data_IF_771953092766
#
_entry.id   IF_771953092766
#
_cell.length_a   1.000
_cell.length_b   1.000
_cell.length_c   1.000
_cell.angle_alpha   90.00
_cell.angle_beta   90.00
_cell.angle_gamma   90.00
#
_symmetry.space_group_name_H-M   'P 1'
#
loop_
_entity.id
_entity.type
_entity.pdbx_description
1 polymer ?
#
# COMPACT_ATOMS: atom_id res chain seq x y z
N UNK A 1 14.86 -16.69 -1.75
CA UNK A 1 12.93 -16.19 -1.41
C UNK A 1 13.01 -16.20 -0.25
N UNK A 2 12.60 -14.46 -0.16
CA UNK A 2 12.63 -13.58 0.52
C UNK A 2 12.00 -13.95 1.92
N UNK A 3 11.43 -14.87 2.13
CA UNK A 3 10.84 -15.69 3.38
C UNK A 3 11.80 -16.70 4.44
N UNK A 4 12.79 -16.29 3.51
CA UNK A 4 13.44 -18.11 4.29
C UNK A 4 14.23 -17.48 5.62
N UNK A 5 14.56 -16.10 5.00
CA UNK A 5 15.50 -15.67 6.15
C UNK A 5 14.82 -15.23 7.64
N UNK A 6 13.36 -14.77 7.42
CA UNK A 6 12.61 -14.61 9.01
C UNK A 6 12.48 -15.32 9.59
N UNK A 7 12.17 -17.12 8.81
CA UNK A 7 11.91 -17.97 9.22
C UNK A 7 13.40 -18.54 9.74
N UNK A 8 14.45 -18.72 8.72
CA UNK A 8 15.57 -19.08 9.94
C UNK A 8 15.69 -18.48 10.80
N UNK A 9 15.60 -17.21 11.29
CA UNK A 9 15.80 -16.14 12.95
C UNK A 9 15.06 -16.93 13.92
N UNK A 10 13.48 -17.31 13.37
CA UNK A 10 12.75 -18.16 13.96
C UNK A 10 13.39 -19.29 14.62
N UNK A 11 13.40 -19.98 13.63
CA UNK A 11 13.99 -21.96 13.65
C UNK A 11 15.16 -21.75 14.73
N UNK A 12 15.97 -20.01 14.60
CA UNK A 12 17.59 -20.21 15.50
C UNK A 12 16.81 -19.86 16.75
N UNK A 13 16.15 -19.11 17.27
CA UNK A 13 15.86 -18.24 18.60
C UNK A 13 14.90 -19.15 19.28
N UNK A 14 14.09 -20.09 18.58
CA UNK A 14 13.67 -21.12 19.43
C UNK A 14 12.96 -22.49 19.39
N UNK A 15 14.89 -22.52 18.53
CA UNK A 15 14.93 -24.51 18.41
C UNK A 15 13.60 -25.35 18.25
N UNK A 16 12.58 -24.72 17.14
CA UNK A 16 11.40 -25.41 16.63
C UNK A 16 11.92 -25.53 15.03
N UNK A 17 10.95 -26.36 14.86
CA UNK A 17 10.88 -26.10 13.21
C UNK A 17 9.33 -25.29 12.29
N UNK A 18 9.96 -24.56 11.77
CA UNK A 18 9.06 -23.37 11.37
C UNK A 18 9.24 -23.88 9.69
N UNK A 19 7.69 -23.62 8.74
CA UNK A 19 7.50 -23.82 7.64
C UNK A 19 7.07 -22.44 7.22
N UNK A 20 7.94 -22.52 5.99
CA UNK A 20 7.33 -21.31 5.19
C UNK A 20 6.05 -21.96 4.20
N UNK A 21 4.97 -21.56 3.95
CA UNK A 21 4.41 -21.48 3.19
C UNK A 21 3.91 -20.55 2.21
N UNK A 22 4.57 -20.58 1.10
CA UNK A 22 4.66 -19.54 -0.26
C UNK A 22 3.69 -19.70 -1.18
N UNK A 23 2.79 -18.38 -1.32
CA UNK A 23 2.42 -18.93 -3.13
C UNK A 23 2.29 -17.43 -3.73
N UNK A 24 1.91 -17.51 -5.29
CA UNK A 24 2.08 -16.33 -5.76
C UNK A 24 0.45 -16.80 -6.24
N UNK A 25 -0.57 -17.83 -5.51
CA UNK A 25 -1.80 -17.84 -6.53
C UNK A 25 -2.85 -16.40 -5.90
N UNK A 26 -3.30 -16.02 -6.55
CA UNK A 26 -4.45 -14.85 -6.50
C UNK A 26 -5.58 -15.79 -6.67
N UNK A 27 -6.45 -15.77 -6.15
CA UNK A 27 -7.87 -15.92 -6.23
C UNK A 27 -8.93 -15.56 -7.05
N UNK A 28 -8.45 -13.99 -7.59
CA UNK A 28 -9.13 -13.29 -8.44
C UNK A 28 -7.72 -12.25 -9.14
N UNK A 29 -7.67 -13.29 -10.37
CA UNK A 29 -6.86 -12.63 -11.04
C UNK A 29 -7.09 -11.27 -11.78
N UNK A 30 -5.94 -10.28 -11.97
CA UNK A 30 -6.00 -8.83 -11.70
C UNK A 30 -5.16 -8.60 -13.84
N UNK A 31 -5.83 -7.08 -13.93
CA UNK A 31 -5.89 -6.94 -15.65
C UNK A 31 -4.98 -5.64 -15.23
N UNK A 32 -3.64 -5.29 -15.42
CA UNK A 32 -3.41 -3.59 -15.49
C UNK A 32 -3.70 -3.10 -16.96
N UNK A 33 -4.08 -1.49 -16.41
CA UNK A 33 -3.92 -0.57 -18.18
C UNK A 33 -3.24 0.52 -17.39
N UNK A 34 -3.03 0.98 -18.67
CA UNK A 34 -2.37 2.57 -18.40
C UNK A 34 -3.14 2.95 -19.23
N UNK A 35 -3.50 4.62 -18.33
CA UNK A 35 -4.03 5.68 -19.47
C UNK A 35 -2.99 6.89 -19.55
N UNK A 36 -2.52 7.13 -21.00
CA UNK A 36 -1.68 8.17 -21.51
C UNK A 36 -2.09 9.77 -20.97
N UNK A 37 -1.95 10.09 -20.64
CA UNK A 37 -2.46 11.82 -20.30
C UNK A 37 -2.25 12.21 -21.53
N UNK A 38 -3.74 13.44 -21.52
CA UNK A 38 -4.20 13.40 -23.48
C UNK A 38 -4.72 12.28 -24.38
N UNK A 39 -4.03 11.27 -23.89
CA UNK A 39 -5.03 9.81 -24.48
C UNK A 39 -6.70 9.70 -24.64
N UNK A 40 -6.66 8.87 -25.49
CA UNK A 40 -8.03 8.79 -25.42
C UNK A 40 -8.81 7.17 -25.14
N UNK A 41 -8.00 6.45 -24.78
CA UNK A 41 -8.25 4.75 -24.34
C UNK A 41 -7.19 4.66 -23.23
N UNK A 42 -7.79 3.32 -22.77
CA UNK A 42 -7.24 2.38 -21.86
C UNK A 42 -6.23 1.28 -22.52
N UNK A 43 -4.75 1.04 -22.24
CA UNK A 43 -4.10 -0.33 -22.69
C UNK A 43 -3.99 -0.73 -22.11
N UNK A 44 -4.46 -1.95 -22.29
CA UNK A 44 -4.01 -3.30 -21.43
C UNK A 44 -2.92 -3.81 -21.56
N UNK A 45 -1.18 -3.88 -20.40
CA UNK A 45 -0.61 -3.39 -20.19
C UNK A 45 0.16 -5.03 -19.39
N UNK A 46 -0.99 -5.47 -19.00
CA UNK A 46 -0.81 -7.25 -18.91
C UNK A 46 -2.12 -7.66 -18.07
N UNK A 47 -2.42 -9.18 -18.35
CA UNK A 47 -3.64 -9.51 -18.24
C UNK A 47 -3.82 -10.25 -17.63
N UNK A 48 -4.72 -10.94 -17.63
CA UNK A 48 -5.39 -11.88 -16.43
C UNK A 48 -4.12 -13.25 -16.38
N UNK A 49 -3.16 -13.71 -17.18
CA UNK A 49 -2.52 -14.82 -16.90
C UNK A 49 -1.37 -13.74 -16.50
N UNK A 50 -1.12 -12.91 -16.22
CA UNK A 50 0.13 -12.07 -15.67
C UNK A 50 1.31 -11.76 -17.04
N UNK A 51 0.69 -12.29 -18.17
CA UNK A 51 1.84 -11.92 -18.85
C UNK A 51 1.92 -10.15 -19.73
N UNK A 52 2.92 -9.87 -19.42
CA UNK A 52 3.43 -8.39 -19.83
C UNK A 52 3.46 -8.16 -21.59
N UNK A 53 2.51 -6.99 -21.70
CA UNK A 53 2.21 -6.72 -23.45
C UNK A 53 3.58 -5.29 -23.88
N UNK A 54 4.03 -5.88 -23.87
CA UNK A 54 4.95 -4.90 -24.63
C UNK A 54 4.48 -4.00 -25.68
N UNK A 55 3.92 -4.52 -26.68
CA UNK A 55 3.09 -3.99 -27.96
C UNK A 55 2.20 -2.71 -27.22
N UNK A 56 1.62 -3.22 -26.08
CA UNK A 56 0.56 -2.10 -26.00
C UNK A 56 1.41 -1.46 -25.01
N UNK A 57 2.13 -1.75 -23.85
CA UNK A 57 2.96 -0.48 -23.18
C UNK A 57 3.99 0.52 -24.26
N UNK A 58 4.21 0.32 -25.69
CA UNK A 58 4.94 0.87 -26.41
C UNK A 58 4.14 2.24 -26.93
N UNK A 59 2.86 1.55 -27.43
CA UNK A 59 2.35 2.52 -27.85
C UNK A 59 1.58 3.29 -26.92
N UNK A 60 1.11 2.58 -25.51
CA UNK A 60 0.54 4.25 -24.88
C UNK A 60 2.17 5.12 -24.42
N UNK A 61 3.05 4.53 -24.11
CA UNK A 61 4.53 5.68 -24.18
C UNK A 61 4.40 6.64 -24.95
N UNK A 62 4.27 6.40 -26.40
CA UNK A 62 4.32 6.49 -27.62
C UNK A 62 3.45 7.89 -27.81
N UNK A 63 1.90 7.73 -27.31
CA UNK A 63 1.32 8.81 -26.82
C UNK A 63 1.61 9.64 -26.29
N UNK A 64 1.90 9.54 -24.70
CA UNK A 64 2.47 9.94 -23.63
C UNK A 64 3.75 11.32 -24.78
N UNK A 65 4.54 10.66 -25.41
CA UNK A 65 5.77 11.50 -25.66
C UNK A 65 5.17 12.54 -26.98
N UNK A 66 3.99 12.10 -27.63
CA UNK A 66 3.55 13.23 -28.45
C UNK A 66 3.17 14.39 -27.88
N UNK A 67 2.35 14.20 -26.34
CA UNK A 67 1.62 14.80 -25.76
C UNK A 67 2.70 16.17 -25.06
N UNK A 68 3.55 15.94 -24.74
CA UNK A 68 3.87 16.78 -23.70
C UNK A 68 3.61 16.95 -22.49
N UNK A 69 4.20 17.80 -21.46
CA UNK A 69 4.06 18.20 -20.16
C UNK A 69 2.34 18.85 -20.03
N UNK A 70 2.22 19.41 -21.48
CA UNK A 70 0.40 20.46 -21.20
C UNK A 70 -0.56 19.54 -21.20
N UNK A 71 -0.37 18.52 -21.26
CA UNK A 71 -1.71 17.73 -21.11
C UNK A 71 -3.10 17.52 -20.41
N UNK A 72 -2.66 18.71 -19.71
CA UNK A 72 -3.96 18.54 -18.71
C UNK A 72 -5.21 19.25 -19.36
N UNK A 73 -5.94 17.43 -20.13
CA UNK A 73 -7.32 17.79 -20.32
C UNK A 73 -8.54 18.24 -19.65
N UNK A 74 -9.10 19.18 -20.57
CA UNK A 74 -10.25 20.20 -19.86
C UNK A 74 -11.23 18.83 -18.99
N UNK A 75 -11.72 19.22 -17.75
CA UNK A 75 -12.76 18.59 -17.29
C UNK A 75 -13.91 18.95 -17.82
N UNK A 76 -14.39 17.84 -19.01
CA UNK A 76 -15.81 17.82 -19.57
C UNK A 76 -16.61 17.68 -18.59
N UNK A 77 -17.77 18.02 -17.99
CA UNK A 77 -18.23 17.90 -17.08
C UNK A 77 -18.99 16.57 -17.66
N UNK A 78 -19.11 15.38 -16.43
CA UNK A 78 -19.43 14.07 -17.06
C UNK A 78 -20.80 13.96 -16.39
N UNK A 79 -21.38 13.15 -17.22
CA UNK A 79 -23.12 12.57 -17.18
C UNK A 79 -23.37 12.27 -15.33
N UNK A 80 -24.23 12.65 -14.60
CA UNK A 80 -24.74 12.80 -13.51
C UNK A 80 -24.95 11.02 -13.01
N UNK A 81 -24.10 9.98 -12.81
CA UNK A 81 -24.17 9.23 -12.11
C UNK A 81 -25.05 9.61 -10.47
N UNK A 82 -25.98 9.14 -10.77
CA UNK A 82 -26.86 9.20 -9.09
C UNK A 82 -26.82 7.78 -8.87
N UNK A 83 -26.80 7.84 -7.41
CA UNK A 83 -27.57 6.44 -6.53
C UNK A 83 -29.08 6.33 -6.45
N UNK A 84 -29.73 5.27 -6.30
CA UNK A 84 -30.73 4.61 -6.23
C UNK A 84 -31.45 5.41 -5.16
N UNK A 85 -32.88 6.09 -5.27
CA UNK A 85 -33.42 6.82 -4.18
C UNK A 85 -33.71 5.50 -2.72
N UNK A 86 -33.58 4.60 -3.14
CA UNK A 86 -33.40 3.33 -1.92
C UNK A 86 -32.26 3.22 -1.47
N UNK A 87 -31.37 3.16 -2.16
CA UNK A 87 -29.81 3.22 -1.54
C UNK A 87 -29.39 4.66 -0.87
N UNK A 88 -29.76 5.89 -1.09
CA UNK A 88 -30.19 6.85 -0.40
C UNK A 88 -30.27 7.47 0.72
N UNK A 89 -31.72 6.59 0.67
CA UNK A 89 -32.63 6.31 2.15
C UNK A 89 -31.71 5.29 3.16
N UNK A 90 -31.14 4.27 3.09
CA UNK A 90 -30.25 3.12 3.45
C UNK A 90 -28.67 4.28 3.98
N UNK A 91 -28.20 5.11 3.05
CA UNK A 91 -26.95 5.67 3.56
C UNK A 91 -27.57 6.64 4.59
N UNK A 92 -28.82 7.15 4.47
CA UNK A 92 -28.88 8.62 5.31
C UNK A 92 -29.18 8.01 6.44
N UNK A 93 -29.73 6.82 6.77
CA UNK A 93 -30.16 6.13 8.54
C UNK A 93 -28.93 5.52 8.55
N UNK A 94 -27.96 4.66 8.12
CA UNK A 94 -26.57 4.53 8.72
C UNK A 94 -26.03 5.49 9.38
N UNK A 95 -25.97 6.77 8.18
CA UNK A 95 -24.93 8.07 8.59
C UNK A 95 -25.74 8.45 9.79
N UNK A 96 -26.78 8.84 9.79
CA UNK A 96 -27.40 9.41 11.06
C UNK A 96 -27.60 8.63 11.65
N UNK A 97 -27.83 7.18 12.25
CA UNK A 97 -27.76 6.24 13.21
C UNK A 97 -26.51 6.39 13.78
N UNK A 98 -24.94 7.09 13.04
CA UNK A 98 -23.70 6.62 13.65
C UNK A 98 -23.41 7.93 14.36
N UNK A 99 -23.92 9.67 13.62
CA UNK A 99 -23.77 10.74 14.21
C UNK A 99 -24.70 10.93 15.32
N UNK A 100 -25.65 10.11 15.55
CA UNK A 100 -26.37 10.21 17.12
C UNK A 100 -25.77 9.71 17.82
N UNK A 101 -24.94 9.06 17.66
CA UNK A 101 -23.90 8.86 19.27
C UNK A 101 -22.98 9.92 19.65
N UNK A 102 -22.46 10.91 18.69
CA UNK A 102 -21.86 12.22 18.97
C UNK A 102 -23.19 13.07 19.56
N UNK A 103 -22.09 14.31 20.06
CA UNK A 103 -22.59 15.17 21.13
C UNK A 103 -23.26 16.40 20.21
N UNK A 104 -24.00 17.02 20.81
CA UNK A 104 -24.71 17.72 19.50
C UNK A 104 -23.91 18.99 19.38
N UNK A 105 -22.51 19.40 19.89
CA UNK A 105 -22.10 20.15 19.52
C UNK A 105 -21.24 19.43 18.32
N UNK A 106 -20.71 18.18 18.52
CA UNK A 106 -19.41 17.43 17.20
C UNK A 106 -20.79 17.11 15.98
N UNK A 107 -21.81 17.07 16.40
CA UNK A 107 -23.02 16.15 14.83
C UNK A 107 -22.92 17.94 14.15
N UNK A 108 -22.99 19.11 14.77
CA UNK A 108 -22.89 20.25 13.64
C UNK A 108 -21.92 20.36 13.42
N UNK A 109 -20.44 19.97 13.21
CA UNK A 109 -19.46 20.22 12.71
C UNK A 109 -19.46 20.51 11.29
N UNK A 110 -18.90 21.61 10.60
CA UNK A 110 -18.85 21.68 9.39
C UNK A 110 -18.61 20.49 8.46
N UNK A 111 -17.52 19.63 8.78
CA UNK A 111 -16.30 18.15 8.32
C UNK A 111 -18.09 17.29 8.32
N UNK A 112 -18.82 16.70 9.40
CA UNK A 112 -20.13 16.13 8.94
C UNK A 112 -20.81 16.43 8.28
N UNK A 113 -20.99 17.66 8.20
CA UNK A 113 -21.78 18.01 7.39
C UNK A 113 -22.21 18.02 5.91
N UNK A 114 -20.39 18.20 5.55
CA UNK A 114 -19.75 18.08 3.77
C UNK A 114 -19.92 17.03 3.20
N UNK A 115 -19.71 15.97 4.48
CA UNK A 115 -19.23 14.69 4.08
C UNK A 115 -20.80 13.92 3.41
N UNK A 116 -21.92 13.88 4.39
CA UNK A 116 -23.91 13.35 3.65
C UNK A 116 -23.56 13.69 2.14
N UNK A 117 -23.61 14.85 1.57
CA UNK A 117 -24.06 15.02 0.37
C UNK A 117 -22.90 14.18 -0.79
N UNK A 118 -21.70 14.04 -0.39
CA UNK A 118 -21.13 13.38 -1.20
C UNK A 118 -21.62 11.76 -1.10
N UNK A 119 -22.09 11.00 -0.08
CA UNK A 119 -22.13 9.69 0.48
C UNK A 119 -23.60 9.40 -0.44
N UNK A 120 -24.31 10.03 -0.20
CA UNK A 120 -25.69 10.53 -0.82
C UNK A 120 -25.63 10.14 -2.83
N UNK A 121 -24.50 10.73 -2.77
CA UNK A 121 -24.32 10.47 -4.36
C UNK A 121 -23.44 9.23 -4.58
N UNK A 122 -22.96 8.54 -3.88
CA UNK A 122 -22.23 7.41 -3.79
C UNK A 122 -20.83 7.52 -3.67
N UNK A 123 -20.01 8.67 -3.35
CA UNK A 123 -19.31 9.25 -3.29
C UNK A 123 -18.40 9.42 -2.18
N UNK A 124 -17.51 8.22 -1.70
CA UNK A 124 -17.06 8.39 -0.30
C UNK A 124 -15.21 9.21 -1.09
N UNK A 125 -14.98 10.41 0.61
CA UNK A 125 -13.34 10.33 0.60
C UNK A 125 -13.17 9.59 1.85
N UNK A 126 -11.63 9.18 2.08
CA UNK A 126 -10.75 8.32 3.23
C UNK A 126 -9.50 8.74 3.19
N UNK A 127 -9.04 9.66 4.16
CA UNK A 127 -7.90 9.98 4.88
C UNK A 127 -7.96 9.91 5.97
N UNK A 128 -6.41 10.01 6.59
CA UNK A 128 -6.28 9.79 8.04
C UNK A 128 -6.83 11.02 8.79
N UNK A 129 -7.10 12.17 8.53
CA UNK A 129 -7.26 13.62 8.68
C UNK A 129 -8.75 13.25 8.73
N UNK A 130 -10.11 12.50 8.84
CA UNK A 130 -11.03 12.64 8.65
C UNK A 130 -11.36 12.00 10.43
N UNK A 131 -12.74 12.28 10.77
CA UNK A 131 -12.93 11.84 12.17
C UNK A 131 -12.96 10.39 12.34
N UNK A 132 -12.69 9.64 12.95
CA UNK A 132 -12.52 8.16 13.46
C UNK A 132 -13.78 7.96 13.05
N UNK A 133 -15.20 8.35 13.60
CA UNK A 133 -16.54 8.20 13.17
C UNK A 133 -16.95 8.34 11.82
N UNK A 134 -16.35 8.83 11.62
CA UNK A 134 -16.87 9.51 9.80
C UNK A 134 -15.93 8.09 9.21
N UNK A 135 -14.52 7.87 9.41
CA UNK A 135 -14.02 6.92 8.82
C UNK A 135 -14.79 6.01 8.79
N UNK A 136 -15.22 5.13 9.36
CA UNK A 136 -15.60 3.85 9.97
C UNK A 136 -17.67 3.75 9.59
N UNK A 137 -17.91 5.08 9.04
CA UNK A 137 -19.09 5.08 8.91
C UNK A 137 -18.92 4.66 7.21
N UNK A 138 -17.49 5.18 6.62
CA UNK A 138 -17.62 5.10 5.25
C UNK A 138 -16.92 4.16 4.44
N UNK A 139 -16.17 3.22 5.60
CA UNK A 139 -15.87 1.94 5.39
C UNK A 139 -17.07 0.81 5.15
N UNK A 140 -17.49 1.13 6.67
CA UNK A 140 -19.72 0.23 6.62
C UNK A 140 -20.41 0.59 5.16
N UNK A 141 -20.09 1.84 4.74
CA UNK A 141 -20.63 2.03 3.43
C UNK A 141 -20.51 1.47 2.28
N UNK A 142 -18.97 1.54 2.68
CA UNK A 142 -18.39 0.98 1.11
C UNK A 142 -18.56 -0.50 1.21
N UNK A 143 -18.50 -1.10 2.23
CA UNK A 143 -18.49 -2.48 2.30
C UNK A 143 -19.71 -3.31 1.88
N UNK A 144 -21.07 -2.21 2.10
CA UNK A 144 -22.05 -2.74 2.02
C UNK A 144 -22.62 -2.34 0.70
N UNK A 145 -21.63 -1.64 -0.27
CA UNK A 145 -21.53 -1.57 -1.78
C UNK A 145 -22.22 0.26 -2.03
N UNK A 146 -22.64 0.72 -1.31
CA UNK A 146 -23.65 2.06 -0.93
C UNK A 146 -22.56 2.85 -2.03
N UNK A 147 -21.17 2.68 -1.35
CA UNK A 147 -20.35 4.17 -2.11
C UNK A 147 -20.16 3.18 -3.43
N UNK A 148 -20.25 4.16 -4.70
CA UNK A 148 -19.41 3.51 -5.87
C UNK A 148 -18.26 3.77 -6.58
N UNK A 149 -17.79 5.02 -5.39
CA UNK A 149 -16.37 5.78 -6.22
C UNK A 149 -16.03 6.09 -4.75
N UNK A 150 -14.67 5.67 -4.35
CA UNK A 150 -14.12 6.15 -3.21
C UNK A 150 -12.52 6.58 -3.10
N UNK A 151 -12.35 7.84 -3.05
CA UNK A 151 -11.09 8.84 -3.01
C UNK A 151 -10.36 7.94 -1.60
N UNK A 152 -9.63 7.34 -1.61
CA UNK A 152 -8.57 7.01 -0.25
C UNK A 152 -7.25 7.41 -0.57
N UNK A 153 -6.51 7.67 0.55
CA UNK A 153 -4.90 7.43 0.65
C UNK A 153 -4.64 6.34 0.82
N UNK A 154 -3.65 6.36 0.34
CA UNK A 154 -2.81 4.69 0.68
C UNK A 154 -3.06 4.23 1.49
N UNK A 155 -2.99 4.66 2.85
CA UNK A 155 -2.95 4.07 4.26
C UNK A 155 -4.19 2.74 4.07
N UNK A 156 -5.11 3.42 3.49
CA UNK A 156 -6.87 2.43 3.25
C UNK A 156 -6.46 1.51 2.80
N UNK A 157 -5.28 0.66 2.11
CA UNK A 157 -5.41 -0.43 1.36
C UNK A 157 -4.84 -1.74 2.46
N UNK A 158 -4.11 -0.40 3.38
CA UNK A 158 -3.51 -1.51 4.49
C UNK A 158 -4.35 -2.51 5.76
N UNK A 159 -5.92 -1.86 5.57
CA UNK A 159 -6.76 -1.19 6.78
C UNK A 159 -7.58 -2.52 7.05
N UNK A 160 -7.99 -3.12 5.63
CA UNK A 160 -9.80 -3.28 5.36
C UNK A 160 -10.11 -4.77 4.04
N UNK A 161 -10.34 -5.83 4.76
CA UNK A 161 -10.96 -6.48 3.74
C UNK A 161 -12.25 -5.90 2.58
N UNK A 162 -12.24 -5.22 1.98
CA UNK A 162 -13.26 -4.55 0.91
C UNK A 162 -12.31 -4.44 -0.17
N UNK A 163 -12.95 -5.82 -0.60
CA UNK A 163 -12.14 -5.79 -2.46
C UNK A 163 -13.04 -5.15 -3.19
N UNK A 164 -12.62 -4.00 -3.54
CA UNK A 164 -12.98 -2.82 -4.89
C UNK A 164 -12.82 -3.72 -6.49
N UNK A 165 -13.52 -3.93 -7.11
CA UNK A 165 -13.42 -4.66 -8.68
C UNK A 165 -12.29 -3.71 -9.23
N UNK A 166 -12.67 -2.55 -9.42
CA UNK A 166 -11.55 -1.24 -9.76
C UNK A 166 -10.58 -0.67 -9.35
N UNK A 167 -9.10 -0.65 -9.06
CA UNK A 167 -8.28 0.43 -8.26
C UNK A 167 -7.97 1.27 -9.71
N UNK A 168 -7.72 2.66 -9.02
CA UNK A 168 -7.53 3.82 -9.97
C UNK A 168 -6.18 4.57 -9.40
N UNK A 169 -4.67 4.83 -9.88
CA UNK A 169 -3.79 5.08 -9.73
C UNK A 169 -3.46 6.47 -10.38
N UNK A 170 -3.66 7.71 -9.80
CA UNK A 170 -4.01 9.44 -9.97
C UNK A 170 -2.46 9.44 -10.92
N UNK A 171 -1.29 8.94 -9.93
CA UNK A 171 -0.13 8.81 -10.30
C UNK A 171 0.85 7.98 -9.99
N UNK A 172 2.02 7.74 -11.08
CA UNK A 172 2.75 6.57 -11.01
C UNK A 172 3.89 7.27 -9.79
N UNK A 173 3.99 8.33 -9.47
CA UNK A 173 5.02 9.05 -8.72
C UNK A 173 4.51 9.50 -7.80
N UNK A 174 5.33 9.26 -6.70
CA UNK A 174 5.00 9.74 -5.26
C UNK A 174 6.06 10.51 -4.57
N UNK A 175 6.14 11.61 -3.40
CA UNK A 175 7.13 12.19 -3.10
C UNK A 175 6.84 12.06 -1.09
N UNK A 176 8.57 11.25 -1.15
CA UNK A 176 8.27 10.80 0.20
C UNK A 176 8.92 11.60 1.38
N UNK A 177 8.82 13.22 1.08
CA UNK A 177 9.17 13.88 2.01
C UNK A 177 10.76 14.45 1.42
N UNK A 178 11.40 13.78 0.56
CA UNK A 178 12.64 13.88 0.09
C UNK A 178 12.76 14.02 -1.33
N UNK A 179 12.37 12.90 -2.18
CA UNK A 179 12.54 12.86 -3.31
C UNK A 179 11.10 12.19 -3.86
N UNK A 180 10.61 12.78 -5.54
CA UNK A 180 10.07 11.60 -6.08
C UNK A 180 10.48 10.19 -6.76
N UNK A 181 10.07 9.56 -5.92
CA UNK A 181 9.88 8.32 -6.52
C UNK A 181 8.79 7.37 -7.25
N UNK A 182 8.81 5.97 -7.89
CA UNK A 182 7.79 5.60 -8.14
C UNK A 182 7.44 4.56 -7.13
N UNK A 183 5.79 5.19 -7.31
CA UNK A 183 5.39 4.39 -5.69
C UNK A 183 5.79 2.77 -5.63
N UNK A 184 6.42 2.24 -4.79
CA UNK A 184 7.08 1.35 -4.62
C UNK A 184 6.21 -0.21 -4.65
N UNK A 185 5.14 0.19 -3.75
CA UNK A 185 4.49 -0.93 -2.59
C UNK A 185 3.10 -0.85 -3.06
N UNK A 186 2.51 -0.14 -3.88
CA UNK A 186 1.32 -0.82 -4.02
C UNK A 186 0.99 -0.65 -5.89
N UNK A 187 1.54 0.01 -6.38
CA UNK A 187 1.90 0.18 -8.22
C UNK A 187 2.55 -0.69 -8.68
N UNK A 188 3.45 -1.32 -8.14
CA UNK A 188 4.00 -2.59 -8.51
C UNK A 188 3.84 -3.79 -8.15
N UNK A 189 3.11 -4.05 -6.98
CA UNK A 189 2.23 -5.18 -6.75
C UNK A 189 1.02 -5.69 -7.83
N UNK A 190 0.49 -4.40 -7.95
CA UNK A 190 -0.85 -4.11 -9.16
C UNK A 190 0.11 -4.64 -10.20
N UNK A 191 0.79 -3.33 -10.81
CA UNK A 191 1.42 -3.99 -12.17
C UNK A 191 1.93 -5.19 -12.63
N UNK A 192 2.29 -5.96 -12.19
CA UNK A 192 3.13 -7.38 -12.43
C UNK A 192 4.28 -7.48 -13.23
N UNK A 193 4.89 -6.08 -13.13
CA UNK A 193 6.28 -5.36 -14.50
C UNK A 193 6.94 -5.92 -13.35
N UNK A 194 7.43 -7.57 -13.80
CA UNK A 194 8.44 -8.10 -13.14
C UNK A 194 9.27 -7.62 -11.71
N UNK A 195 9.00 -7.30 -10.75
CA UNK A 195 9.39 -6.50 -9.76
C UNK A 195 9.25 -7.35 -8.68
N UNK A 196 9.65 -8.11 -7.99
CA UNK A 196 9.59 -9.24 -6.71
C UNK A 196 8.98 -8.06 -5.49
N UNK A 197 8.87 -8.31 -4.13
CA UNK A 197 8.18 -7.49 -3.19
C UNK A 197 9.50 -7.30 -2.29
N UNK A 198 9.60 -5.81 -1.85
CA UNK A 198 11.21 -5.70 -1.25
C UNK A 198 11.50 -6.79 0.30
N UNK A 199 12.29 -6.94 0.28
CA UNK A 199 12.80 -7.92 0.93
C UNK A 199 12.29 -7.01 3.10
N UNK A 200 11.72 -8.32 3.55
CA UNK A 200 11.49 -7.86 4.84
C UNK A 200 13.13 -7.74 5.35
N UNK A 201 13.27 -6.34 6.07
CA UNK A 201 14.77 -5.89 6.16
C UNK A 201 13.96 -5.39 7.63
N UNK A 202 14.87 -5.63 8.80
CA UNK A 202 14.74 -5.50 9.94
C UNK A 202 14.57 -4.06 10.12
N UNK A 203 13.95 -3.17 10.91
CA UNK A 203 14.36 -1.97 11.53
C UNK A 203 14.24 -1.83 12.41
N UNK A 204 14.83 -2.99 13.38
CA UNK A 204 14.98 -2.91 15.23
C UNK A 204 16.01 -1.68 15.54
N UNK A 205 16.12 -0.97 16.50
CA UNK A 205 16.84 0.03 16.84
C UNK A 205 16.26 -0.06 18.59
N UNK A 206 17.33 0.36 19.03
CA UNK A 206 17.53 0.80 20.49
C UNK A 206 16.59 2.20 20.96
N UNK A 207 15.66 1.59 22.11
CA UNK A 207 15.09 2.57 22.60
C UNK A 207 15.08 2.74 23.93
N UNK A 208 15.35 3.90 24.48
CA UNK A 208 15.35 4.10 25.82
C UNK A 208 14.73 3.54 26.76
N UNK A 209 13.26 3.34 26.27
CA UNK A 209 12.27 2.52 27.45
C UNK A 209 12.54 1.11 27.08
N UNK A 210 13.26 0.43 25.71
CA UNK A 210 13.19 -1.02 26.24
C UNK A 210 14.27 -1.33 26.46
N UNK A 211 15.34 -0.67 26.97
CA UNK A 211 16.72 -0.71 27.73
C UNK A 211 16.40 -0.80 29.45
N UNK A 212 15.29 0.40 29.96
CA UNK A 212 15.35 0.84 31.23
C UNK A 212 14.07 -0.62 31.10
N UNK A 213 13.44 -0.87 30.20
CA UNK A 213 12.53 -2.23 30.98
C UNK A 213 13.19 -3.47 31.22
N UNK A 214 14.19 -3.52 30.11
CA UNK A 214 14.89 -4.86 30.48
C UNK A 214 15.90 -5.13 31.44
N UNK A 215 16.42 -3.80 31.89
CA UNK A 215 16.83 -3.76 32.72
C UNK A 215 16.43 -4.26 34.21
N UNK A 216 15.13 -3.68 34.26
CA UNK A 216 14.09 -4.09 35.31
C UNK A 216 13.62 -5.35 35.81
N UNK A 217 13.78 -6.17 34.44
CA UNK A 217 13.15 -7.81 34.63
C UNK A 217 14.33 -8.14 34.73
N UNK A 218 14.66 -9.08 36.37
CA UNK A 218 15.68 -9.87 36.72
C UNK A 218 16.04 -10.97 35.79
N UNK A 219 17.05 -11.23 35.05
CA UNK A 219 17.33 -12.49 34.66
C UNK A 219 17.49 -11.64 32.70
N UNK A 220 16.94 -10.78 32.39
CA UNK A 220 16.80 -10.71 30.97
C UNK A 220 18.12 -9.48 30.95
N UNK A 221 19.14 -9.86 29.80
CA UNK A 221 20.65 -8.80 29.36
C UNK A 221 19.66 -7.90 28.42
N UNK A 222 19.50 -6.92 27.94
CA UNK A 222 19.40 -5.96 27.02
C UNK A 222 20.78 -6.56 26.00
N UNK A 223 22.01 -7.03 25.82
CA UNK A 223 23.19 -7.60 25.04
C UNK A 223 22.38 -8.91 24.42
N UNK A 224 21.50 -9.86 24.98
CA UNK A 224 21.02 -10.92 24.57
C UNK A 224 19.76 -10.76 23.83
N UNK A 225 18.99 -9.47 23.98
CA UNK A 225 18.18 -8.87 22.96
C UNK A 225 18.59 -8.81 21.34
N UNK A 226 20.06 -8.23 21.74
CA UNK A 226 20.53 -7.35 20.35
C UNK A 226 20.93 -8.65 19.73
N UNK A 227 21.93 -9.49 20.38
CA UNK A 227 22.80 -11.12 19.64
C UNK A 227 21.49 -11.81 18.96
N UNK A 228 20.08 -12.05 19.21
CA UNK A 228 19.05 -11.96 19.04
C UNK A 228 17.91 -11.69 17.87
N UNK A 229 18.58 -10.78 17.95
CA UNK A 229 17.87 -9.50 17.22
C UNK A 229 17.79 -9.96 15.48
N UNK A 230 16.73 -9.89 14.62
CA UNK A 230 16.64 -10.22 13.42
C UNK A 230 17.32 -8.96 12.40
N UNK A 231 17.57 -7.99 13.17
CA UNK A 231 18.76 -7.08 12.25
C UNK A 231 19.82 -7.96 12.66
N UNK A 232 20.70 -8.28 13.42
CA UNK A 232 21.90 -9.13 13.77
C UNK A 232 21.91 -10.25 13.07
N UNK A 233 20.75 -11.10 13.27
CA UNK A 233 20.86 -12.49 12.42
C UNK A 233 20.94 -11.79 10.71
N UNK A 234 20.55 -10.93 10.01
CA UNK A 234 21.01 -10.68 9.17
C UNK A 234 22.14 -9.79 8.31
N UNK A 235 22.65 -9.76 9.33
CA UNK A 235 24.34 -9.09 9.17
C UNK A 235 24.72 -10.39 9.03
N UNK A 236 24.73 -11.56 10.33
CA UNK A 236 25.79 -12.47 9.84
C UNK A 236 25.28 -13.20 8.76
N UNK A 237 23.98 -13.41 8.17
CA UNK A 237 23.78 -14.13 7.29
C UNK A 237 24.71 -13.73 5.85
N UNK A 238 24.80 -12.24 5.81
CA UNK A 238 25.29 -11.24 4.77
C UNK A 238 26.91 -11.07 5.11
N UNK A 239 27.29 -11.14 5.68
CA UNK A 239 28.71 -11.53 6.13
C UNK A 239 29.41 -12.59 4.83
N UNK A 240 29.18 -13.71 4.58
CA UNK A 240 30.07 -14.84 3.31
C UNK A 240 30.12 -14.17 2.45
N UNK A 241 29.02 -13.44 1.71
CA UNK A 241 28.69 -12.43 0.28
C UNK A 241 29.90 -11.60 0.34
N UNK A 242 29.79 -10.70 1.77
CA UNK A 242 30.71 -9.36 2.03
C UNK A 242 32.44 -9.93 1.83
N UNK A 243 32.36 -10.81 2.37
CA UNK A 243 34.21 -11.63 2.45
C UNK A 243 34.08 -12.32 0.51
N UNK A 244 33.53 -12.88 -0.08
CA UNK A 244 33.49 -13.46 -1.02
C UNK A 244 33.57 -11.92 -2.07
N UNK A 245 33.02 -11.22 -2.11
CA UNK A 245 33.11 -10.02 -2.45
C UNK A 245 34.58 -9.23 -2.56
N UNK A 246 34.84 -9.06 -0.87
CA UNK A 246 36.13 -8.59 -0.46
C UNK A 246 37.03 -9.69 -1.28
N UNK A 247 37.27 -10.54 -1.64
CA UNK A 247 38.46 -11.74 -2.53
C UNK A 247 38.42 -11.40 -4.04
N UNK A 248 37.18 -11.22 -3.84
CA UNK A 248 36.79 -10.75 -5.83
C UNK A 248 37.96 -9.09 -5.88
N UNK A 249 37.73 -8.32 -5.07
CA UNK A 249 38.65 -6.81 -5.07
C UNK A 249 40.13 -6.94 -4.77
N UNK A 250 40.27 -8.25 -4.36
CA UNK A 250 42.03 -8.19 -3.45
C UNK A 250 42.84 -8.29 -4.42
N UNK A 251 42.71 -9.20 -6.21
CA UNK A 251 43.66 -8.84 -6.88
C UNK A 251 44.35 -7.83 -6.81
N UNK A 252 43.53 -6.59 -6.78
CA UNK A 252 44.42 -5.00 -6.80
C UNK A 252 45.22 -4.98 -5.79
N UNK A 253 45.10 -5.58 -4.74
CA UNK A 253 45.99 -5.23 -3.23
C UNK A 253 47.54 -5.94 -3.45
N UNK A 254 47.39 -7.05 -3.86
CA UNK A 254 48.98 -7.50 -4.19
C UNK A 254 49.75 -7.55 -5.59
N UNK A 255 49.33 -6.64 -6.00
CA UNK A 255 50.11 -6.04 -7.27
C UNK A 255 50.72 -4.50 -7.08
N UNK A 256 50.68 -3.71 -5.95
CA UNK A 256 51.80 -2.74 -5.67
C UNK A 256 52.57 -3.45 -4.00
#
# INVERSE_FOLDING_TARGET
MQGSLQVNWVVYLHDQPVHVIYTDYRPVPLQHFIYPAGGSGLYEVVNMQGNFREDKFTEAMNVLSQVGDAGLGGITRGKKGGTAEDEKAKVKEIFVNAISLLSEEDSKLPEIGRVLPLLLRGIGVHHSGLLPIVKEVIEILFGEGLIKTLFATETFSMGLNMPARTVLFTSARKFDGKDYRFASEIILICLHICCAPDPLNSQFRLTYNMVLNLLRVEGINPEYMLESSFYQFQNYDALPQLYESLLYFSPIIYIL
#
